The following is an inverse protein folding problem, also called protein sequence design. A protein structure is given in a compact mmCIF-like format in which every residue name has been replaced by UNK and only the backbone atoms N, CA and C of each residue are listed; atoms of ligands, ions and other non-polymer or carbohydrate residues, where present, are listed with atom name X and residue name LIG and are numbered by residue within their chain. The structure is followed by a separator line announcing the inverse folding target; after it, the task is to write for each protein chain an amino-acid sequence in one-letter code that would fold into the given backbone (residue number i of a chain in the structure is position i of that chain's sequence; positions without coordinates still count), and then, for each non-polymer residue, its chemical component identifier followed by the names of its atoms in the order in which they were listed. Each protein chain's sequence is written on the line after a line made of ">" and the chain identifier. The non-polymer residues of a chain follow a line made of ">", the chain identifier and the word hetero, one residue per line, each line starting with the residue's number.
data_IF_498278827056
#
_entry.id   IF_498278827056
#
_cell.length_a   1.000
_cell.length_b   1.000
_cell.length_c   1.000
_cell.angle_alpha   90.00
_cell.angle_beta   90.00
_cell.angle_gamma   90.00
#
_symmetry.space_group_name_H-M   'P 1'
#
loop_
_entity.id
_entity.type
_entity.pdbx_description
1 polymer ?
#
# COMPACT_ATOMS: atom_id res chain seq x y z
N UNK A 1 1.97 22.54 -0.56
CA UNK A 1 1.96 21.94 0.88
C UNK A 1 2.73 21.14 0.65
N UNK A 2 3.17 21.02 1.89
CA UNK A 2 4.56 20.00 2.03
C UNK A 2 3.59 19.06 2.97
N UNK A 3 3.84 17.69 2.78
CA UNK A 3 2.99 16.52 3.40
C UNK A 3 4.59 15.79 4.32
N UNK A 4 4.48 15.63 5.77
CA UNK A 4 5.45 14.55 5.74
C UNK A 4 5.56 13.10 6.01
N UNK A 5 6.33 12.17 6.00
CA UNK A 5 5.94 10.47 6.42
C UNK A 5 4.97 10.56 7.40
N UNK A 6 5.75 11.13 8.41
CA UNK A 6 4.80 10.88 9.72
C UNK A 6 2.97 10.68 9.32
N UNK A 7 2.75 11.86 8.81
CA UNK A 7 1.33 12.30 8.46
C UNK A 7 0.64 11.20 7.53
N UNK A 8 2.04 10.88 6.65
CA UNK A 8 1.10 9.99 5.27
C UNK A 8 0.94 8.74 6.60
N UNK A 9 1.55 8.00 6.95
CA UNK A 9 1.54 7.13 8.09
C UNK A 9 0.67 6.95 9.02
N UNK A 10 0.11 8.25 9.16
CA UNK A 10 -1.02 8.89 10.20
C UNK A 10 -2.25 8.08 9.38
N UNK A 11 -2.54 8.77 8.30
CA UNK A 11 -3.49 8.76 7.41
C UNK A 11 -3.82 7.28 6.73
N UNK A 12 -2.77 6.58 6.98
CA UNK A 12 -3.03 5.03 6.09
C UNK A 12 -3.54 4.27 7.33
N UNK A 13 -2.73 4.50 8.68
CA UNK A 13 -3.42 4.29 9.74
C UNK A 13 -4.83 4.35 10.08
N UNK A 14 -5.30 5.55 9.86
CA UNK A 14 -6.76 5.43 10.32
C UNK A 14 -7.29 4.82 9.63
N UNK A 15 -6.87 4.77 7.95
CA UNK A 15 -7.59 4.08 7.15
C UNK A 15 -7.57 2.46 7.41
N UNK A 16 -6.96 2.24 8.25
CA UNK A 16 -6.61 0.72 8.34
C UNK A 16 -5.57 -0.24 7.93
N UNK A 17 -4.97 0.56 7.48
CA UNK A 17 -3.72 -0.60 7.41
C UNK A 17 -2.69 -0.58 8.96
N UNK A 18 -2.07 -1.60 8.95
CA UNK A 18 -1.10 -2.41 9.89
C UNK A 18 -0.17 -1.62 10.02
N UNK A 19 0.34 -1.83 8.73
CA UNK A 19 2.17 -1.12 8.38
C UNK A 19 1.69 -0.53 7.36
N UNK A 20 2.92 1.05 6.94
CA UNK A 20 3.35 1.70 6.07
C UNK A 20 4.58 2.37 6.31
N UNK A 21 5.08 2.05 5.05
CA UNK A 21 6.62 2.41 4.10
C UNK A 21 6.36 3.31 2.95
N UNK A 22 7.31 4.19 3.56
CA UNK A 22 7.36 5.31 2.09
C UNK A 22 9.13 5.07 1.60
N UNK A 23 9.29 4.84 0.09
CA UNK A 23 10.31 5.03 -0.39
C UNK A 23 10.44 5.81 -1.29
N UNK A 24 11.78 6.57 -1.30
CA UNK A 24 12.06 7.14 -2.32
C UNK A 24 12.05 6.31 -4.00
N UNK A 25 11.73 7.50 -4.61
CA UNK A 25 11.73 6.79 -6.07
C UNK A 25 12.99 6.08 -7.05
N UNK A 26 14.13 6.93 -6.42
CA UNK A 26 15.61 6.67 -6.60
C UNK A 26 16.07 5.18 -6.09
N UNK A 27 14.92 4.45 -4.82
CA UNK A 27 15.60 3.37 -4.67
C UNK A 27 14.67 2.16 -5.58
N UNK A 28 14.39 2.66 -6.94
CA UNK A 28 13.72 1.90 -7.57
C UNK A 28 14.28 1.05 -8.89
N UNK A 29 15.80 2.20 -9.04
CA UNK A 29 16.59 2.66 -9.90
C UNK A 29 16.62 1.01 -10.83
N UNK A 30 16.78 -0.01 -10.16
CA UNK A 30 17.14 -1.30 -10.74
C UNK A 30 15.73 -2.08 -11.21
N UNK A 31 14.81 -1.20 -10.74
CA UNK A 31 13.61 -2.05 -11.10
C UNK A 31 13.87 -2.52 -13.25
N UNK A 32 13.07 -3.60 -13.22
CA UNK A 32 12.78 -4.05 -14.44
C UNK A 32 11.56 -2.94 -15.45
N UNK A 33 12.62 -2.49 -16.73
CA UNK A 33 11.72 -2.04 -17.74
C UNK A 33 10.05 -2.10 -17.91
N UNK A 34 9.53 -1.37 -17.22
CA UNK A 34 8.01 -1.01 -17.89
C UNK A 34 7.51 -1.47 -16.01
N UNK A 35 8.26 -1.69 -14.75
CA UNK A 35 8.21 -2.00 -13.14
C UNK A 35 8.71 -0.64 -12.40
N UNK A 36 8.84 0.28 -13.25
CA UNK A 36 9.63 1.46 -12.59
C UNK A 36 8.36 2.34 -12.03
N UNK A 37 8.47 3.03 -11.02
CA UNK A 37 7.07 3.87 -10.46
C UNK A 37 7.28 4.93 -11.67
N UNK A 38 8.43 5.42 -11.99
CA UNK A 38 8.14 6.73 -13.41
C UNK A 38 7.45 6.24 -14.50
N UNK A 39 7.50 4.50 -14.62
CA UNK A 39 6.73 3.98 -16.04
C UNK A 39 5.30 4.15 -15.88
N UNK A 40 4.84 4.25 -14.31
CA UNK A 40 3.51 4.81 -14.18
C UNK A 40 3.13 5.88 -14.19
N UNK A 41 3.79 6.60 -13.28
CA UNK A 41 3.91 8.23 -13.35
C UNK A 41 4.85 8.89 -13.45
N UNK A 42 5.44 9.60 -14.48
CA UNK A 42 6.45 10.33 -14.90
C UNK A 42 7.01 11.42 -13.83
N UNK A 43 5.98 11.76 -12.51
CA UNK A 43 6.32 13.08 -11.91
C UNK A 43 6.36 11.69 -10.32
N UNK A 44 6.87 10.92 -10.36
CA UNK A 44 6.98 10.37 -9.02
C UNK A 44 8.37 10.65 -8.25
N UNK A 45 7.37 10.80 -7.39
CA UNK A 45 9.03 11.13 -6.12
C UNK A 45 9.16 10.05 -5.29
N UNK A 46 8.65 9.45 -4.25
CA UNK A 46 8.21 8.51 -3.32
C UNK A 46 7.12 7.41 -3.67
N UNK A 47 6.85 6.36 -2.99
CA UNK A 47 6.34 5.07 -3.19
C UNK A 47 5.90 4.95 -1.82
N UNK A 48 4.77 4.75 -1.97
CA UNK A 48 4.09 4.66 -0.58
C UNK A 48 3.28 3.27 -0.71
N UNK A 49 3.69 1.93 0.42
CA UNK A 49 2.95 0.85 0.97
C UNK A 49 2.76 0.48 1.80
N UNK A 50 1.84 -0.64 1.82
CA UNK A 50 1.16 -0.68 3.40
C UNK A 50 0.90 -1.80 3.09
N UNK A 51 0.62 -2.20 4.56
CA UNK A 51 0.19 -4.12 4.54
C UNK A 51 -0.87 -4.10 5.56
N UNK A 52 -1.97 -5.16 5.74
CA UNK A 52 -2.92 -5.41 6.08
C UNK A 52 -2.78 -6.32 6.70
N UNK A 53 -2.72 -7.15 8.13
CA UNK A 53 -2.76 -8.45 9.02
C UNK A 53 -3.06 -9.40 8.16
N UNK A 54 -3.10 -10.32 7.87
CA UNK A 54 -3.08 -11.53 7.92
C UNK A 54 -3.49 -12.74 8.47
N UNK A 55 -5.01 -13.52 8.98
CA UNK A 55 -5.37 -13.95 10.07
C UNK A 55 -3.70 -15.34 9.98
N UNK A 56 -3.08 -15.53 10.95
CA UNK A 56 -2.05 -16.23 11.20
C UNK A 56 -2.95 -18.06 11.02
N UNK A 57 -3.83 -18.13 11.76
CA UNK A 57 -5.05 -19.78 11.85
C UNK A 57 -4.90 -19.96 10.14
N UNK A 58 -4.95 -19.40 9.10
CA UNK A 58 -5.86 -19.48 8.25
C UNK A 58 -4.62 -20.22 7.27
N UNK A 59 -3.05 -20.05 7.87
CA UNK A 59 -1.24 -20.56 7.14
C UNK A 59 -1.64 -21.63 8.21
N UNK A 60 -2.23 -21.89 8.90
CA UNK A 60 -1.83 -23.28 9.40
C UNK A 60 -2.65 -24.36 9.16
N UNK A 61 -3.34 -24.10 8.83
CA UNK A 61 -4.69 -25.19 8.07
C UNK A 61 -4.08 -26.17 7.12
N UNK A 62 -4.66 -27.41 6.95
CA UNK A 62 -3.94 -28.63 5.96
C UNK A 62 -4.09 -28.62 4.65
N UNK A 63 -5.67 -27.57 4.00
CA UNK A 63 -5.83 -27.16 2.76
C UNK A 63 -5.42 -25.49 2.75
N UNK A 64 -5.27 -25.24 1.39
CA UNK A 64 -5.35 -23.73 1.23
C UNK A 64 -6.33 -23.08 1.25
N UNK A 65 -7.92 -23.47 1.40
CA UNK A 65 -9.05 -22.90 1.15
C UNK A 65 -9.48 -21.56 2.24
N UNK A 66 -8.82 -22.42 3.68
CA UNK A 66 -8.79 -21.17 4.62
C UNK A 66 -8.18 -19.66 3.98
N UNK A 67 -6.76 -19.77 3.43
CA UNK A 67 -5.94 -18.89 3.00
C UNK A 67 -6.29 -18.27 1.74
N UNK A 68 -6.90 -18.96 1.04
CA UNK A 68 -7.57 -18.27 -0.30
C UNK A 68 -8.80 -17.39 -0.17
N UNK A 69 -9.73 -17.83 0.60
CA UNK A 69 -10.91 -17.46 1.11
C UNK A 69 -10.48 -16.19 2.19
N UNK A 70 -9.62 -16.04 2.44
CA UNK A 70 -8.99 -14.85 3.42
C UNK A 70 -8.28 -13.56 2.49
N UNK A 71 -7.64 -13.91 1.45
CA UNK A 71 -7.01 -13.40 0.55
C UNK A 71 -7.73 -13.01 -0.08
N UNK A 72 -8.75 -13.29 -0.82
CA UNK A 72 -10.00 -12.63 -1.49
C UNK A 72 -10.92 -11.70 -0.75
N UNK A 73 -11.13 -11.84 1.05
CA UNK A 73 -11.65 -11.17 1.44
C UNK A 73 -10.39 -9.57 1.84
N UNK A 74 -9.18 -9.77 1.72
CA UNK A 74 -8.51 -9.23 1.91
C UNK A 74 -8.23 -7.78 0.93
N UNK A 75 -8.76 -8.71 -0.24
CA UNK A 75 -7.55 -7.58 -1.80
C UNK A 75 -8.94 -6.69 -1.96
N UNK A 76 -10.09 -6.68 -1.68
CA UNK A 76 -11.42 -5.38 -1.44
C UNK A 76 -10.54 -4.72 -0.68
N UNK A 77 -10.06 -4.99 0.74
CA UNK A 77 -10.26 -4.11 1.59
C UNK A 77 -8.88 -3.03 1.56
N UNK A 78 -7.91 -4.08 0.98
CA UNK A 78 -6.86 -3.12 0.77
C UNK A 78 -6.47 -2.15 -0.71
N UNK A 79 -7.78 -2.84 -1.63
CA UNK A 79 -7.89 -1.35 -2.84
C UNK A 79 -8.64 -0.67 -2.35
N UNK A 80 -9.17 -0.57 -1.09
CA UNK A 80 -10.51 0.37 -0.41
C UNK A 80 -9.63 1.81 -0.06
N UNK A 81 -8.63 1.35 0.88
CA UNK A 81 -7.60 1.78 1.70
C UNK A 81 -6.63 2.52 0.78
N UNK A 82 -6.18 1.85 -0.37
CA UNK A 82 -5.23 2.62 -1.55
C UNK A 82 -6.11 3.61 -1.86
N UNK A 83 -7.47 3.48 -2.36
CA UNK A 83 -8.35 4.31 -3.16
C UNK A 83 -8.33 5.60 -2.23
N UNK A 84 -8.74 5.48 -0.79
CA UNK A 84 -9.10 6.01 0.15
C UNK A 84 -7.70 7.09 0.46
N UNK A 85 -6.90 6.34 0.56
CA UNK A 85 -5.41 7.52 0.94
C UNK A 85 -5.14 7.87 -0.29
N UNK A 86 -5.13 7.69 -1.72
CA UNK A 86 -5.01 8.42 -2.83
C UNK A 86 -5.72 9.84 -2.75
N UNK A 87 -7.21 9.60 -2.30
CA UNK A 87 -7.94 10.82 -2.33
C UNK A 87 -7.88 11.78 -0.82
N UNK A 88 -7.01 11.12 0.11
CA UNK A 88 -6.88 12.10 1.37
C UNK A 88 -5.61 13.05 0.90
N UNK A 89 -4.73 12.29 -0.20
CA UNK A 89 -3.47 13.07 -0.05
C UNK A 89 -3.77 13.66 -1.19
N UNK A 90 -4.86 13.75 -2.33
CA UNK A 90 -5.70 15.07 -2.91
C UNK A 90 -5.84 15.79 -2.26
N UNK A 91 -6.48 15.83 -1.75
CA UNK A 91 -7.38 16.66 -0.63
C UNK A 91 -6.02 17.66 -0.37
N UNK A 92 -4.92 17.18 0.07
CA UNK A 92 -3.70 17.92 0.77
C UNK A 92 -2.71 18.68 -0.54
N UNK A 93 -3.16 18.38 -1.57
CA UNK A 93 -2.49 19.19 -2.97
C UNK A 93 -1.79 17.94 -3.34
N UNK A 94 -1.40 16.90 -3.11
CA UNK A 94 -0.12 16.29 -3.22
C UNK A 94 -0.68 15.60 -4.98
#
# INVERSE_FOLDING_TARGET
>A
MMITNKEVKEIAYSLGADLCGIASVERFKDAPTGFHPLDVLPNCKSVISFAVRFPVGALKCETPVPYTRIRNSLTPKMDAIALDLCIELEKKGI
#
